data_IF_003399429915
#
_entry.id   IF_003399429915
#
_cell.length_a   1.000
_cell.length_b   1.000
_cell.length_c   1.000
_cell.angle_alpha   90.00
_cell.angle_beta   90.00
_cell.angle_gamma   90.00
#
_symmetry.space_group_name_H-M   'P 1'
#
loop_
_entity.id
_entity.type
_entity.pdbx_description
1 polymer ?
#
# COMPACT_ATOMS: atom_id res chain seq x y z
N UNK A 1 0.06 30.87 18.15
CA UNK A 1 -0.83 30.15 19.30
C UNK A 1 -1.89 30.55 19.44
N UNK A 2 -3.25 29.61 19.43
CA UNK A 2 -4.34 30.66 20.11
C UNK A 2 -4.59 30.00 21.79
N UNK A 3 -3.70 28.94 22.05
CA UNK A 3 -3.51 28.69 23.92
C UNK A 3 -2.58 27.87 23.97
N UNK A 4 -1.84 27.96 25.19
CA UNK A 4 -0.96 26.97 26.10
C UNK A 4 -0.98 25.71 25.44
N UNK A 5 -2.18 25.13 26.14
CA UNK A 5 -2.65 23.66 25.56
C UNK A 5 -2.73 23.18 24.01
N UNK A 6 -2.78 24.27 23.13
CA UNK A 6 -2.59 23.70 21.74
C UNK A 6 -1.42 23.28 21.09
N UNK A 7 0.04 23.95 21.98
CA UNK A 7 1.51 23.02 22.44
C UNK A 7 1.66 22.44 22.36
N UNK A 8 0.98 21.60 23.97
CA UNK A 8 1.00 20.83 24.33
C UNK A 8 0.44 19.33 23.82
N UNK A 9 -0.45 19.47 22.92
CA UNK A 9 -1.47 18.76 22.38
C UNK A 9 -0.92 17.93 21.26
N UNK A 10 -0.47 19.59 20.57
CA UNK A 10 0.58 19.26 18.97
C UNK A 10 1.93 18.01 19.37
N UNK A 11 2.75 18.44 20.47
CA UNK A 11 3.86 17.97 20.89
C UNK A 11 3.32 16.06 21.12
N UNK A 12 2.19 15.83 21.84
CA UNK A 12 1.80 14.82 22.08
C UNK A 12 1.43 13.72 20.84
N UNK A 13 0.82 14.65 20.12
CA UNK A 13 0.40 14.14 18.56
C UNK A 13 1.23 13.82 17.79
N UNK A 14 2.44 14.57 17.72
CA UNK A 14 4.05 14.46 16.63
C UNK A 14 4.45 13.35 17.21
N UNK A 15 4.97 13.19 18.61
CA UNK A 15 5.44 12.39 19.19
C UNK A 15 4.98 10.49 18.95
N UNK A 16 3.32 10.82 18.90
CA UNK A 16 2.24 9.54 18.70
C UNK A 16 2.86 8.85 17.04
N UNK A 17 2.91 10.11 15.92
CA UNK A 17 2.85 10.16 14.69
C UNK A 17 4.38 9.46 14.77
N UNK A 18 5.24 9.78 15.09
CA UNK A 18 7.07 9.29 15.41
C UNK A 18 6.85 7.74 15.64
N UNK A 19 5.82 7.82 16.74
CA UNK A 19 6.45 6.13 17.13
C UNK A 19 5.43 5.75 16.63
N UNK A 20 4.12 5.64 15.54
CA UNK A 20 3.48 4.59 14.77
C UNK A 20 4.66 4.55 13.80
N UNK A 21 5.41 5.55 13.16
CA UNK A 21 6.31 5.78 11.61
C UNK A 21 7.34 4.19 12.07
N UNK A 22 8.01 4.72 13.68
CA UNK A 22 8.91 3.93 14.28
C UNK A 22 8.24 1.94 14.29
N UNK A 23 7.32 2.25 14.78
CA UNK A 23 6.90 0.85 15.27
C UNK A 23 6.18 0.15 13.99
N UNK A 24 6.15 0.91 12.72
CA UNK A 24 5.44 0.11 11.41
C UNK A 24 5.74 -0.89 11.25
N UNK A 25 7.16 -1.11 10.99
CA UNK A 25 7.94 -2.15 10.47
C UNK A 25 7.43 -3.19 11.51
N UNK A 26 7.30 -3.12 12.89
CA UNK A 26 7.13 -4.47 13.68
C UNK A 26 6.04 -4.34 13.70
N UNK A 27 4.98 -4.01 13.15
CA UNK A 27 3.35 -4.09 13.00
C UNK A 27 3.12 -4.76 11.75
N UNK A 28 3.90 -4.58 10.59
CA UNK A 28 4.02 -5.19 9.05
C UNK A 28 4.14 -6.55 9.51
N UNK A 29 5.19 -6.52 10.52
CA UNK A 29 6.29 -8.02 10.66
C UNK A 29 4.85 -8.59 11.59
N UNK A 30 4.46 -7.78 12.58
CA UNK A 30 3.35 -9.00 13.32
C UNK A 30 2.17 -9.51 12.62
N UNK A 31 1.29 -8.73 11.87
CA UNK A 31 0.45 -9.10 10.40
C UNK A 31 0.98 -10.19 9.88
N UNK A 32 2.18 -10.54 9.48
CA UNK A 32 2.49 -11.16 8.30
C UNK A 32 3.23 -12.85 9.33
N UNK A 33 3.42 -12.28 10.69
CA UNK A 33 3.73 -13.47 11.77
C UNK A 33 2.58 -13.98 11.93
N UNK A 34 1.35 -13.67 11.80
CA UNK A 34 -0.08 -13.87 11.71
C UNK A 34 -0.73 -14.64 10.72
N UNK A 35 -0.07 -14.69 9.78
CA UNK A 35 -0.37 -15.17 8.32
C UNK A 35 -0.18 -16.25 7.80
N UNK A 36 1.62 -16.14 8.47
CA UNK A 36 2.08 -17.21 8.18
C UNK A 36 1.91 -18.65 9.10
N UNK A 37 1.34 -18.73 9.98
CA UNK A 37 1.20 -20.55 9.87
C UNK A 37 -0.17 -20.83 9.14
N UNK A 38 -0.63 -20.24 8.42
CA UNK A 38 -1.38 -20.47 7.21
C UNK A 38 -0.96 -20.91 5.66
N UNK A 39 0.43 -20.76 5.70
CA UNK A 39 1.16 -20.47 4.68
C UNK A 39 2.12 -21.99 4.75
N UNK A 40 2.27 -22.41 3.34
CA UNK A 40 3.22 -23.91 3.08
C UNK A 40 5.04 -23.35 3.08
N UNK A 41 5.99 -24.16 2.96
CA UNK A 41 7.01 -23.97 3.76
C UNK A 41 7.76 -23.41 2.50
N UNK A 42 7.59 -23.31 0.76
CA UNK A 42 7.78 -22.81 0.14
C UNK A 42 6.65 -21.46 -0.43
N UNK A 43 5.74 -20.80 0.32
CA UNK A 43 5.08 -19.53 0.42
C UNK A 43 5.47 -19.08 1.29
N UNK A 44 6.36 -19.56 2.53
CA UNK A 44 6.81 -18.66 3.55
C UNK A 44 8.21 -18.54 2.99
N UNK A 45 9.00 -18.81 2.30
CA UNK A 45 10.24 -18.46 1.69
C UNK A 45 10.25 -16.85 0.09
N UNK A 46 8.98 -16.81 -0.01
CA UNK A 46 8.76 -16.09 -1.60
C UNK A 46 7.74 -15.18 -0.51
N UNK A 47 7.06 -14.59 0.55
CA UNK A 47 7.13 -13.66 1.52
C UNK A 47 8.31 -12.98 1.99
N UNK A 48 9.31 -13.47 2.65
CA UNK A 48 10.59 -12.99 3.07
C UNK A 48 10.70 -11.72 2.49
N UNK A 49 11.63 -11.70 1.36
CA UNK A 49 11.64 -10.90 0.49
C UNK A 49 9.79 -9.23 0.62
N UNK A 50 9.05 -9.86 1.10
CA UNK A 50 7.58 -9.04 1.03
C UNK A 50 7.49 -8.28 1.84
N UNK A 51 8.47 -8.93 3.16
CA UNK A 51 8.07 -8.03 4.84
C UNK A 51 9.19 -6.68 4.61
N UNK A 52 10.61 -6.84 3.44
CA UNK A 52 11.02 -5.67 3.78
C UNK A 52 10.79 -4.96 2.42
N UNK A 53 10.13 -5.29 1.31
CA UNK A 53 8.93 -4.62 0.48
C UNK A 53 8.31 -3.23 1.13
N UNK A 54 7.29 -4.39 1.88
CA UNK A 54 6.47 -3.90 2.53
C UNK A 54 7.38 -2.27 3.70
N UNK A 55 7.76 -2.59 4.67
CA UNK A 55 8.84 -1.73 5.01
C UNK A 55 8.89 -0.50 3.93
N UNK A 56 10.06 -0.83 2.97
CA UNK A 56 10.27 0.26 2.11
C UNK A 56 8.93 1.17 1.17
N UNK A 57 7.81 0.20 0.72
CA UNK A 57 6.86 1.33 0.56
C UNK A 57 5.99 1.59 1.42
N UNK A 58 6.28 1.75 2.60
CA UNK A 58 5.94 2.59 4.30
C UNK A 58 6.51 3.63 3.77
N UNK A 59 7.92 3.80 4.00
CA UNK A 59 9.10 4.96 3.85
C UNK A 59 8.89 5.67 2.78
N UNK A 60 8.93 5.01 1.75
CA UNK A 60 8.34 5.91 0.71
C UNK A 60 7.25 6.80 0.52
N UNK A 61 5.86 6.07 0.84
CA UNK A 61 4.62 6.60 1.02
C UNK A 61 4.55 7.79 2.25
N UNK A 62 5.33 7.55 3.61
CA UNK A 62 5.73 8.93 4.08
C UNK A 62 6.46 9.53 3.55
N UNK A 63 7.37 9.39 2.88
CA UNK A 63 8.49 10.62 2.00
C UNK A 63 7.44 11.29 1.24
N UNK A 64 6.78 10.44 0.43
CA UNK A 64 6.12 10.87 -0.94
C UNK A 64 5.22 11.98 0.00
N UNK A 65 4.38 11.87 0.58
CA UNK A 65 3.63 12.14 1.22
C UNK A 65 4.12 13.54 2.05
N UNK A 66 5.59 13.64 2.56
CA UNK A 66 6.22 14.78 3.25
C UNK A 66 6.34 15.40 1.77
N UNK A 67 7.38 15.40 1.22
CA UNK A 67 8.07 16.30 -0.04
C UNK A 67 7.29 16.34 -1.52
N UNK A 68 5.89 15.98 -1.54
CA UNK A 68 5.18 15.88 -2.84
C UNK A 68 3.04 16.59 -2.50
N UNK A 69 3.66 15.53 -1.50
CA UNK A 69 1.62 15.40 -1.23
C UNK A 69 1.17 16.88 -0.26
N UNK A 70 2.04 17.48 0.61
CA UNK A 70 1.83 18.16 1.81
C UNK A 70 2.24 19.80 1.02
N UNK A 71 3.65 19.61 0.47
CA UNK A 71 3.58 21.09 -0.37
C UNK A 71 2.76 21.83 -1.63
N UNK A 72 2.25 20.93 -1.76
CA UNK A 72 1.08 21.04 -2.89
C UNK A 72 0.10 20.94 -2.45
N UNK A 73 -0.36 20.33 -1.42
CA UNK A 73 -1.69 20.76 -0.66
C UNK A 73 -1.10 21.89 -0.20
N UNK A 74 -0.51 22.04 0.52
CA UNK A 74 -0.60 23.64 1.29
C UNK A 74 -0.65 24.80 0.79
N UNK A 75 0.27 24.86 -0.58
CA UNK A 75 0.21 25.56 -1.25
C UNK A 75 -1.13 26.08 -1.99
N UNK A 76 -2.14 24.96 -2.91
CA UNK A 76 -2.87 25.59 -2.78
C UNK A 76 -3.73 25.48 -2.39
N UNK A 77 -4.01 25.37 -0.56
CA UNK A 77 -4.68 25.74 0.21
C UNK A 77 -4.81 27.60 0.71
N UNK A 78 -3.08 27.92 0.82
CA UNK A 78 -2.66 29.24 0.81
C UNK A 78 -3.13 29.87 -0.51
N UNK A 79 -3.64 29.60 -1.72
CA UNK A 79 -3.59 30.34 -3.08
C UNK A 79 -4.99 30.43 -2.90
N UNK A 80 -5.82 29.15 -2.45
CA UNK A 80 -7.01 29.73 -2.32
C UNK A 80 -7.90 30.26 -1.70
N UNK A 81 -7.09 30.77 -0.38
CA UNK A 81 -7.28 31.35 0.45
C UNK A 81 -7.50 32.59 0.31
N UNK A 82 -6.35 33.20 -0.92
CA UNK A 82 -6.12 34.76 -0.68
C UNK A 82 -7.17 35.36 -2.10
N UNK A 83 -8.28 35.64 -1.08
CA UNK A 83 -8.71 36.72 -1.93
C UNK A 83 -8.10 38.07 -0.87
N UNK A 84 -7.87 39.57 -1.88
CA UNK A 84 -8.18 40.24 -0.87
C UNK A 84 -7.83 40.72 0.28
N UNK A 85 -8.91 40.28 0.98
CA UNK A 85 -9.67 41.01 2.21
C UNK A 85 -9.49 39.59 3.37
N UNK A 86 -9.17 38.67 3.51
CA UNK A 86 -8.53 37.46 4.22
C UNK A 86 -7.21 36.88 4.73
N UNK A 87 -6.98 37.75 5.09
CA UNK A 87 -5.85 36.42 6.25
C UNK A 87 -5.85 35.00 6.92
N UNK A 88 -5.65 34.56 5.92
CA UNK A 88 -5.95 32.86 6.68
C UNK A 88 -4.73 32.79 7.62
N UNK A 89 -5.07 32.55 8.73
CA UNK A 89 -4.14 32.09 10.35
C UNK A 89 -4.28 31.06 9.98
N UNK A 90 -3.85 30.46 9.39
CA UNK A 90 -3.87 28.69 9.84
C UNK A 90 -3.08 28.60 11.35
N UNK A 91 -3.73 27.49 12.23
CA UNK A 91 -3.18 26.88 13.42
C UNK A 91 -2.41 26.32 13.19
N UNK A 92 -1.78 26.30 14.09
CA UNK A 92 -0.60 25.25 14.14
C UNK A 92 -0.97 23.84 14.16
N UNK A 93 -1.84 23.72 15.47
CA UNK A 93 -2.47 22.43 15.26
C UNK A 93 -2.92 22.01 14.40
N UNK A 94 -4.05 22.33 13.29
CA UNK A 94 -4.85 22.28 12.22
C UNK A 94 -3.84 21.98 11.11
N UNK A 95 -2.89 22.63 11.31
CA UNK A 95 -1.67 22.11 10.07
C UNK A 95 -0.70 21.00 10.47
N UNK A 96 -0.67 20.47 12.19
CA UNK A 96 0.00 19.11 12.34
C UNK A 96 -0.86 18.63 12.05
N UNK A 97 -2.24 18.44 12.45
CA UNK A 97 -3.35 17.33 12.18
C UNK A 97 -3.53 16.98 10.65
N UNK A 98 -3.66 17.90 10.29
CA UNK A 98 -3.24 17.74 8.39
C UNK A 98 -2.03 16.61 8.15
N UNK A 99 -0.95 17.78 8.33
CA UNK A 99 0.02 16.86 8.11
C UNK A 99 0.28 15.16 8.65
N UNK A 100 -0.48 14.82 9.88
CA UNK A 100 -0.48 13.81 10.50
C UNK A 100 -0.67 13.04 9.78
N UNK A 101 -2.74 13.37 9.03
CA UNK A 101 -3.51 12.66 8.74
C UNK A 101 -3.30 12.18 7.29
N UNK A 102 -1.99 13.36 6.50
CA UNK A 102 -1.69 12.67 5.29
C UNK A 102 -0.37 11.52 5.60
N UNK A 103 0.41 11.98 6.25
CA UNK A 103 1.71 10.70 6.95
C UNK A 103 0.70 9.28 6.70
N UNK A 104 0.25 9.15 7.26
CA UNK A 104 -0.16 7.89 8.22
C UNK A 104 -0.97 7.77 6.75
N UNK A 105 -1.96 8.51 6.14
CA UNK A 105 -2.86 7.71 5.12
C UNK A 105 -1.94 7.43 3.85
N UNK A 106 -1.35 8.36 3.60
CA UNK A 106 -0.10 7.75 2.59
C UNK A 106 0.99 6.78 2.51
N UNK A 107 1.31 6.58 3.95
CA UNK A 107 2.39 5.27 4.55
C UNK A 107 1.31 4.03 4.57
N UNK A 108 -0.07 3.97 4.95
CA UNK A 108 -0.97 2.71 4.78
C UNK A 108 -1.19 2.20 3.35
N UNK A 109 -1.63 3.49 2.54
CA UNK A 109 -1.59 3.31 1.42
C UNK A 109 -0.91 2.62 0.01
N UNK A 110 0.40 2.93 0.67
CA UNK A 110 1.65 2.81 -0.35
C UNK A 110 1.69 1.31 0.32
N UNK A 111 1.30 0.69 0.92
CA UNK A 111 1.52 -0.65 1.20
C UNK A 111 0.64 -2.01 0.29
N UNK A 112 -0.41 -0.77 0.08
CA UNK A 112 -1.64 -1.83 -1.21
C UNK A 112 -0.59 -2.68 -2.28
N UNK A 113 0.42 -2.03 -3.00
CA UNK A 113 0.94 -3.09 -4.21
C UNK A 113 1.79 -4.25 -3.87
N UNK A 114 2.26 -4.04 -2.23
CA UNK A 114 2.61 -5.16 -1.52
C UNK A 114 2.00 -5.88 -0.75
N UNK A 115 0.73 -5.69 -0.59
CA UNK A 115 -0.33 -6.51 -0.25
C UNK A 115 -1.02 -7.28 -1.09
N UNK A 116 -1.31 -6.55 -2.67
CA UNK A 116 -1.76 -7.37 -3.74
C UNK A 116 -0.51 -8.20 -4.16
N UNK A 117 0.42 -8.08 -4.36
CA UNK A 117 2.25 -8.85 -5.07
C UNK A 117 2.21 -10.45 -3.69
N UNK A 118 1.65 -10.22 -1.98
CA UNK A 118 1.29 -11.06 -1.31
C UNK A 118 -0.03 -11.85 -1.37
N UNK A 119 -0.37 -11.35 -1.82
CA UNK A 119 -1.79 -12.58 -2.06
C UNK A 119 -1.84 -12.79 -2.99
N UNK A 120 -1.47 -12.42 -4.59
CA UNK A 120 -1.57 -12.59 -5.73
C UNK A 120 -0.43 -13.96 -5.58
N UNK A 121 0.75 -13.86 -4.96
CA UNK A 121 1.20 -14.72 -4.43
C UNK A 121 0.99 -16.36 -3.72
N UNK A 122 -0.20 -15.99 -2.89
CA UNK A 122 -0.42 -17.06 -2.54
C UNK A 122 -1.81 -17.36 -3.26
N UNK A 123 -2.21 -17.58 -4.46
CA UNK A 123 -3.36 -17.68 -4.95
C UNK A 123 -4.52 -17.12 -4.41
N UNK A 124 -4.81 -16.14 -3.75
CA UNK A 124 -6.30 -15.57 -2.85
C UNK A 124 -6.51 -14.60 -3.89
N UNK A 125 -5.55 -13.75 -4.66
CA UNK A 125 -6.13 -12.61 -5.25
C UNK A 125 -5.33 -12.83 -6.78
N UNK A 126 -6.52 -12.40 -7.75
CA UNK A 126 -5.75 -12.13 -9.15
C UNK A 126 -6.12 -11.33 -9.65
N UNK A 127 -5.52 -10.70 -10.80
CA UNK A 127 -5.37 -9.59 -11.73
C UNK A 127 -6.70 -9.29 -12.26
N UNK A 128 -7.55 -10.70 -12.28
CA UNK A 128 -9.17 -10.36 -12.50
C UNK A 128 -9.91 -10.04 -11.97
N UNK A 129 -10.15 -10.61 -10.83
CA UNK A 129 -10.98 -10.18 -9.44
C UNK A 129 -10.18 -8.02 -9.04
N UNK A 130 -9.07 -8.05 -8.95
CA UNK A 130 -8.85 -6.69 -9.07
C UNK A 130 -9.10 -5.38 -10.02
N UNK A 131 -9.41 -6.41 -11.31
CA UNK A 131 -9.97 -5.19 -12.50
C UNK A 131 -11.72 -5.65 -12.40
N UNK A 132 -12.10 -6.10 -11.81
CA UNK A 132 -13.29 -6.13 -11.45
C UNK A 132 -13.68 -5.51 -10.54
N UNK A 133 -12.88 -5.55 -9.21
CA UNK A 133 -12.90 -4.36 -8.04
C UNK A 133 -12.97 -2.91 -8.33
N UNK A 134 -12.28 -2.48 -9.68
CA UNK A 134 -11.85 -1.30 -9.71
C UNK A 134 -12.94 -0.49 -10.15
N UNK A 135 -14.07 -0.72 -10.32
CA UNK A 135 -15.21 0.17 -9.96
C UNK A 135 -15.76 0.54 -8.63
N UNK A 136 -15.72 -0.37 -8.07
CA UNK A 136 -15.64 -0.31 -6.40
C UNK A 136 -14.70 0.66 -5.31
N UNK A 137 -13.43 0.17 -5.70
CA UNK A 137 -12.06 0.93 -5.55
C UNK A 137 -12.20 2.68 -5.69
N UNK A 138 -11.85 2.54 -6.78
CA UNK A 138 -12.15 4.12 -6.92
C UNK A 138 -13.24 5.05 -6.69
N UNK A 139 -14.06 4.60 -5.99
CA UNK A 139 -15.46 5.64 -5.54
C UNK A 139 -14.67 5.31 -3.78
N UNK A 140 -14.28 4.07 -3.43
CA UNK A 140 -14.25 4.19 -1.99
C UNK A 140 -12.64 4.91 -1.99
N UNK A 141 -11.51 5.31 -2.62
CA UNK A 141 -10.50 5.69 -2.59
C UNK A 141 -10.87 7.36 -2.40
N UNK A 142 -11.86 7.82 -3.50
CA UNK A 142 -12.48 9.39 -2.94
C UNK A 142 -13.35 9.59 -1.68
N UNK A 143 -13.43 8.94 -1.51
CA UNK A 143 -14.39 8.42 0.24
C UNK A 143 -13.03 8.76 1.27
N UNK A 144 -12.06 8.04 0.85
CA UNK A 144 -11.11 7.73 2.33
C UNK A 144 -10.44 9.09 1.89
N UNK A 145 -10.34 10.04 0.80
CA UNK A 145 -9.42 10.78 0.60
C UNK A 145 -10.31 12.22 0.77
N UNK A 146 -11.71 12.21 1.00
CA UNK A 146 -12.61 13.17 1.46
C UNK A 146 -12.44 13.39 2.87
N UNK A 147 -12.48 12.43 3.76
CA UNK A 147 -12.16 11.89 4.85
C UNK A 147 -11.02 13.09 5.22
N UNK A 148 -10.00 12.54 4.47
CA UNK A 148 -8.59 13.14 4.84
C UNK A 148 -8.37 14.63 4.95
N UNK A 149 -8.91 15.27 3.50
CA UNK A 149 -8.92 16.71 3.17
C UNK A 149 -9.61 17.45 3.54
N UNK A 150 -9.95 18.50 3.49
CA UNK A 150 -10.53 19.86 3.81
C UNK A 150 -11.93 19.51 2.22
N UNK A 151 -12.87 19.50 2.79
CA UNK A 151 -14.46 19.46 1.77
C UNK A 151 -14.47 20.45 0.57
N UNK A 152 -13.30 19.91 -0.36
CA UNK A 152 -13.13 20.86 -1.31
C UNK A 152 -13.10 19.67 -2.52
N UNK A 153 -13.16 19.82 -4.27
CA UNK A 153 -13.10 18.72 -5.10
C UNK A 153 -11.56 19.02 -5.35
N UNK A 154 -10.73 20.38 -5.49
CA UNK A 154 -9.54 20.18 -5.84
C UNK A 154 -8.58 19.53 -5.00
N UNK A 155 -8.81 19.72 -3.99
CA UNK A 155 -7.33 19.04 -2.74
C UNK A 155 -7.98 17.31 -2.92
N UNK A 156 -9.17 17.15 -2.91
CA UNK A 156 -10.21 15.51 -2.93
C UNK A 156 -9.24 15.11 -4.13
N UNK A 157 -9.03 15.52 -4.88
CA UNK A 157 -8.50 15.14 -6.31
C UNK A 157 -7.25 15.00 -5.88
N UNK A 158 -6.20 15.76 -5.80
CA UNK A 158 -5.03 15.79 -5.36
C UNK A 158 -4.40 14.67 -4.56
N UNK A 159 -5.39 14.17 -3.90
CA UNK A 159 -4.92 13.31 -2.99
C UNK A 159 -5.37 11.95 -3.60
N UNK A 160 -6.32 11.85 -4.48
CA UNK A 160 -7.10 10.30 -5.11
C UNK A 160 -6.35 9.91 -6.03
N UNK A 161 -5.71 10.78 -6.76
CA UNK A 161 -5.19 10.87 -8.51
C UNK A 161 -3.79 9.82 -8.01
N UNK A 162 -2.77 9.93 -6.77
CA UNK A 162 -2.00 8.77 -6.41
C UNK A 162 -2.52 7.78 -5.80
N UNK A 163 -3.63 7.78 -5.08
CA UNK A 163 -3.79 7.05 -4.81
C UNK A 163 -4.35 5.49 -5.72
N UNK A 164 -4.94 6.16 -6.55
CA UNK A 164 -5.58 5.62 -7.97
C UNK A 164 -4.54 5.03 -8.94
N UNK A 165 -3.16 5.45 -8.86
CA UNK A 165 -2.16 5.32 -9.55
C UNK A 165 -1.05 4.13 -8.40
N UNK A 166 -1.50 4.19 -7.44
CA UNK A 166 -0.74 2.40 -6.83
C UNK A 166 -1.55 1.67 -7.10
N UNK A 167 -3.12 2.09 -7.16
CA UNK A 167 -3.73 0.80 -7.03
C UNK A 167 -3.69 0.32 -8.56
N UNK A 168 -3.59 1.08 -9.76
CA UNK A 168 -3.38 0.60 -11.25
C UNK A 168 -1.77 0.10 -11.09
N UNK A 169 -1.14 0.46 -9.94
CA UNK A 169 0.17 -0.43 -10.02
C UNK A 169 0.52 -1.87 -9.26
N UNK A 170 -1.02 -1.94 -8.62
CA UNK A 170 -1.23 -3.42 -7.70
C UNK A 170 -1.41 -3.99 -8.35
N UNK A 171 -2.57 -3.44 -9.58
CA UNK A 171 -3.08 -4.43 -10.93
C UNK A 171 -1.60 -5.13 -11.78
N UNK A 172 -0.66 -4.10 -12.29
CA UNK A 172 0.53 -4.56 -12.93
C UNK A 172 1.22 -5.49 -11.99
N UNK A 173 1.46 -5.46 -10.93
CA UNK A 173 1.82 -6.18 -9.99
C UNK A 173 1.60 -7.45 -9.63
N UNK A 174 0.38 -7.77 -9.83
CA UNK A 174 -0.84 -8.88 -9.76
C UNK A 174 -0.71 -9.44 -11.04
N UNK A 175 -0.18 -9.25 -12.44
CA UNK A 175 -0.40 -9.61 -13.81
C UNK A 175 0.90 -9.85 -13.58
N UNK A 176 1.96 -9.61 -13.40
CA UNK A 176 3.48 -9.84 -13.44
C UNK A 176 3.66 -11.66 -12.98
N UNK A 177 3.35 -11.24 -11.38
CA UNK A 177 3.51 -12.56 -10.42
C UNK A 177 2.41 -13.53 -11.06
N UNK A 178 1.15 -13.50 -11.01
CA UNK A 178 0.20 -14.22 -11.52
C UNK A 178 0.63 -14.96 -13.13
N UNK A 179 1.17 -14.34 -13.98
CA UNK A 179 2.15 -15.09 -14.68
C UNK A 179 3.09 -16.06 -15.01
N UNK A 180 4.20 -15.27 -13.79
CA UNK A 180 5.57 -16.10 -13.16
C UNK A 180 4.65 -17.70 -12.85
N UNK A 181 3.63 -17.44 -11.75
CA UNK A 181 3.19 -18.67 -11.20
C UNK A 181 2.77 -19.42 -11.99
N UNK A 182 1.76 -18.85 -13.46
CA UNK A 182 1.37 -19.95 -14.15
C UNK A 182 2.53 -21.06 -14.67
N UNK A 183 3.47 -20.24 -15.53
CA UNK A 183 4.72 -20.77 -16.31
C UNK A 183 5.56 -21.73 -15.43
N UNK A 184 5.21 -21.69 -13.94
CA UNK A 184 6.04 -22.51 -13.02
C UNK A 184 5.11 -23.87 -12.94
N UNK A 185 3.88 -23.43 -12.50
CA UNK A 185 3.03 -24.81 -12.56
C UNK A 185 3.14 -25.54 -13.70
N UNK A 186 3.03 -24.69 -14.62
CA UNK A 186 3.05 -25.45 -16.43
C UNK A 186 4.63 -26.24 -16.46
N UNK A 187 5.54 -26.03 -16.00
CA UNK A 187 7.03 -26.39 -16.60
C UNK A 187 6.83 -27.68 -15.12
N UNK A 188 6.76 -27.37 -14.19
CA UNK A 188 6.56 -28.51 -13.05
C UNK A 188 4.90 -29.85 -13.12
N UNK A 189 4.74 -29.51 -14.53
CA UNK A 189 3.58 -30.50 -14.73
C UNK A 189 4.54 -31.15 -16.15
N UNK A 190 5.27 -30.72 -17.01
CA UNK A 190 5.91 -31.29 -17.87
C UNK A 190 7.18 -32.63 -17.73
N UNK A 191 7.84 -31.78 -16.69
CA UNK A 191 8.91 -32.52 -15.71
C UNK A 191 8.40 -34.01 -15.31
N UNK A 192 6.81 -33.62 -14.65
CA UNK A 192 6.06 -35.11 -14.26
C UNK A 192 5.96 -36.24 -14.69
N UNK A 193 5.06 -35.67 -16.01
CA UNK A 193 4.92 -36.46 -17.78
C UNK A 193 6.06 -37.02 -18.08
N UNK A 194 7.40 -36.71 -17.97
CA UNK A 194 8.40 -36.67 -18.84
C UNK A 194 9.25 -38.05 -17.83
N UNK A 195 9.31 -37.83 -16.52
CA UNK A 195 9.49 -39.19 -15.61
C UNK A 195 8.34 -40.39 -15.72
N UNK A 196 6.94 -40.53 -16.07
CA UNK A 196 6.25 -41.72 -15.89
C UNK A 196 6.80 -42.12 -17.25
N UNK A 197 7.05 -41.69 -18.65
CA UNK A 197 7.41 -42.01 -19.57
C UNK A 197 8.73 -43.02 -19.43
N UNK A 198 9.33 -43.03 -18.58
CA UNK A 198 10.78 -43.28 -17.95
C UNK A 198 10.53 -44.63 -17.75
N UNK A 199 9.48 -44.60 -16.82
CA UNK A 199 9.35 -45.94 -15.65
C UNK A 199 8.72 -46.96 -16.56
N UNK A 200 7.99 -46.97 -17.47
CA UNK A 200 7.23 -47.50 -18.11
C UNK A 200 8.20 -48.44 -19.23
N UNK A 201 8.76 -47.92 -19.36
CA UNK A 201 10.27 -48.26 -20.51
C UNK A 201 11.04 -49.64 -20.31
N UNK A 202 10.92 -49.43 -18.59
CA UNK A 202 12.26 -50.39 -17.87
C UNK A 202 11.69 -51.42 -17.81
N UNK A 203 10.22 -51.68 -17.28
CA UNK A 203 9.40 -52.73 -17.68
C UNK A 203 9.28 -54.14 -18.11
N UNK A 204 9.95 -53.27 -19.33
CA UNK A 204 9.15 -54.50 -20.57
C UNK A 204 10.88 -55.22 -21.09
N UNK A 205 12.09 -54.64 -20.64
CA UNK A 205 13.16 -55.30 -21.19
C UNK A 205 13.47 -56.59 -20.16
N UNK A 206 12.92 -57.00 -19.26
CA UNK A 206 12.97 -57.71 -18.37
C UNK A 206 12.40 -59.33 -18.38
N UNK A 207 11.91 -59.42 -19.53
CA UNK A 207 11.49 -61.26 -20.28
C UNK A 207 12.14 -61.27 -21.57
#
# INVERSE_FOLDING_TARGET
YLSPSELLTSYFKLALVLAVVVVSPLLIFQIWGFVAPALTKKEKRAIRPALLGGFFFFCLGALFSYMVALPFMIQFLVNFSTSDFIHSAISVASYLDFMIGMLLTFGVVFEEPMLAFVLTKLGVLTPDILRKVRRYAIPLIFVIAAIITPPDVVSQFMVAVPMIGLYELSILISCVIYKKKQNEDDDEDEDEDDDEYDEDNDEDEDE
#
